data_IF_556468914645
#
_entry.id   IF_556468914645
#
_cell.length_a   1.000
_cell.length_b   1.000
_cell.length_c   1.000
_cell.angle_alpha   90.00
_cell.angle_beta   90.00
_cell.angle_gamma   90.00
#
_symmetry.space_group_name_H-M   'P 1'
#
loop_
_entity.id
_entity.type
_entity.pdbx_description
1 polymer ?
#
# COMPACT_ATOMS: atom_id res chain seq x y z
N UNK A 1 48.77 27.89 -13.92
CA UNK A 1 47.58 27.00 -13.83
C UNK A 1 47.23 27.14 -15.33
N UNK A 2 47.26 25.73 -15.75
CA UNK A 2 47.12 25.43 -17.38
C UNK A 2 46.15 25.16 -17.54
N UNK A 3 45.13 25.73 -18.20
CA UNK A 3 43.72 25.42 -18.55
C UNK A 3 43.25 24.12 -19.62
N UNK A 4 42.93 22.91 -19.00
CA UNK A 4 43.09 21.54 -19.36
C UNK A 4 41.76 21.40 -20.59
N UNK A 5 42.42 21.75 -21.50
CA UNK A 5 41.48 21.63 -22.99
C UNK A 5 40.72 20.36 -22.57
N UNK A 6 39.61 20.15 -22.38
CA UNK A 6 38.71 19.27 -22.98
C UNK A 6 38.33 18.59 -23.64
N UNK A 7 38.70 19.25 -24.84
CA UNK A 7 37.87 18.83 -26.01
C UNK A 7 38.93 17.77 -27.09
N UNK A 8 40.26 17.41 -26.41
CA UNK A 8 40.92 16.42 -26.67
C UNK A 8 40.56 15.30 -26.18
N UNK A 9 39.89 14.45 -25.16
CA UNK A 9 39.45 13.52 -24.27
C UNK A 9 38.22 13.06 -25.41
N UNK A 10 37.43 13.68 -25.61
CA UNK A 10 36.16 13.55 -26.48
C UNK A 10 35.99 13.35 -28.32
N UNK A 11 37.42 13.64 -28.67
CA UNK A 11 37.15 14.06 -30.29
C UNK A 11 37.31 12.84 -31.08
N UNK A 12 36.59 11.57 -30.95
CA UNK A 12 36.34 10.93 -31.91
C UNK A 12 34.93 10.37 -32.35
N UNK A 13 34.87 10.49 -33.30
CA UNK A 13 33.99 9.69 -34.61
C UNK A 13 32.64 9.17 -33.50
N UNK A 14 31.39 10.09 -33.62
CA UNK A 14 30.00 9.85 -33.39
C UNK A 14 28.89 9.79 -34.52
N UNK A 15 29.46 9.76 -35.69
CA UNK A 15 28.99 10.39 -37.04
C UNK A 15 28.92 8.81 -37.78
N UNK A 16 29.41 7.65 -36.91
CA UNK A 16 29.10 6.62 -37.85
C UNK A 16 28.97 5.10 -37.49
N UNK A 17 27.50 5.72 -36.62
CA UNK A 17 26.41 4.55 -36.06
C UNK A 17 25.50 4.26 -37.34
N UNK A 18 25.51 2.93 -37.31
CA UNK A 18 24.43 3.23 -38.93
C UNK A 18 23.12 3.15 -38.04
N UNK A 19 22.08 4.14 -38.89
CA UNK A 19 20.90 3.98 -38.31
C UNK A 19 20.08 2.87 -38.50
N UNK A 20 19.79 1.92 -37.89
CA UNK A 20 19.09 0.94 -37.93
C UNK A 20 17.65 1.33 -37.65
N UNK A 21 16.90 1.33 -39.11
CA UNK A 21 15.76 1.68 -39.77
C UNK A 21 14.83 0.54 -38.89
N UNK A 22 14.44 1.17 -38.08
CA UNK A 22 13.19 0.18 -36.87
C UNK A 22 11.90 0.78 -37.91
N UNK A 23 11.33 -0.39 -38.60
CA UNK A 23 10.06 -0.65 -39.28
C UNK A 23 9.12 0.01 -38.33
N UNK A 24 8.25 1.07 -37.95
CA UNK A 24 6.88 1.20 -37.57
C UNK A 24 5.98 0.26 -38.08
N UNK A 25 5.92 -1.11 -37.22
CA UNK A 25 4.82 -1.75 -37.59
C UNK A 25 3.25 -0.98 -36.51
N UNK A 26 2.13 -0.57 -37.19
CA UNK A 26 1.14 -0.40 -37.36
C UNK A 26 0.70 -1.67 -36.17
N UNK A 27 -0.04 -1.42 -35.36
CA UNK A 27 -1.31 -1.97 -34.60
C UNK A 27 -2.19 -2.16 -34.85
N UNK A 28 -2.77 -3.38 -34.82
CA UNK A 28 -4.36 -4.32 -35.89
C UNK A 28 -5.11 -3.04 -35.45
N UNK A 29 -6.41 -2.38 -35.58
CA UNK A 29 -7.27 -2.41 -34.95
C UNK A 29 -8.49 -3.62 -35.11
N UNK A 30 -9.29 -3.38 -34.24
CA UNK A 30 -10.32 -4.42 -34.17
C UNK A 30 -10.20 -5.84 -33.59
N UNK A 31 -11.63 -6.30 -32.71
CA UNK A 31 -13.22 -5.66 -32.45
C UNK A 31 -13.16 -5.88 -31.05
N UNK A 32 -14.37 -5.17 -31.10
CA UNK A 32 -15.40 -4.90 -30.16
C UNK A 32 -16.25 -6.03 -30.01
N UNK A 33 -15.84 -7.50 -29.23
CA UNK A 33 -17.25 -8.34 -29.31
C UNK A 33 -17.42 -8.99 -27.72
N UNK A 34 -18.59 -8.61 -27.28
CA UNK A 34 -19.15 -9.11 -26.01
C UNK A 34 -19.44 -10.72 -26.06
N UNK A 35 -19.29 -11.16 -24.33
CA UNK A 35 -20.01 -12.58 -24.29
C UNK A 35 -19.50 -12.91 -23.13
N UNK A 36 -21.30 -12.87 -22.54
CA UNK A 36 -21.59 -13.78 -21.23
C UNK A 36 -21.50 -14.78 -21.22
N UNK A 37 -20.81 -15.42 -20.64
CA UNK A 37 -21.30 -16.88 -20.17
C UNK A 37 -21.03 -17.00 -18.06
N UNK A 38 -21.28 -16.79 -17.17
CA UNK A 38 -22.46 -17.81 -16.74
C UNK A 38 -21.89 -19.70 -16.72
N UNK A 39 -21.55 -19.89 -15.72
CA UNK A 39 -21.86 -21.43 -15.37
C UNK A 39 -20.21 -21.32 -14.29
N UNK A 40 -21.02 -22.04 -12.95
CA UNK A 40 -21.27 -23.37 -12.68
C UNK A 40 -20.62 -24.12 -12.77
N UNK A 41 -19.60 -24.77 -11.60
CA UNK A 41 -19.40 -25.71 -11.52
C UNK A 41 -18.84 -26.25 -10.10
N UNK A 42 -19.83 -26.77 -9.76
CA UNK A 42 -19.99 -27.24 -8.11
C UNK A 42 -19.06 -28.70 -8.57
N UNK A 43 -17.99 -28.78 -7.75
CA UNK A 43 -17.46 -30.41 -7.78
C UNK A 43 -17.07 -30.55 -6.22
N UNK A 44 -17.72 -31.06 -5.46
CA UNK A 44 -17.58 -31.42 -3.97
C UNK A 44 -16.72 -32.79 -4.26
N UNK A 45 -15.45 -32.72 -3.58
CA UNK A 45 -14.49 -33.92 -3.90
C UNK A 45 -14.16 -34.20 -2.00
N UNK A 46 -15.20 -34.90 -1.52
CA UNK A 46 -14.98 -35.46 -0.28
C UNK A 46 -13.52 -36.06 -0.23
N UNK A 47 -12.55 -35.51 0.69
CA UNK A 47 -11.22 -36.60 1.16
C UNK A 47 -11.10 -36.43 3.05
N UNK A 48 -12.12 -37.41 3.20
CA UNK A 48 -12.01 -38.16 4.68
C UNK A 48 -10.76 -38.79 4.40
N UNK A 49 -9.44 -38.51 5.43
CA UNK A 49 -8.38 -39.29 5.79
C UNK A 49 -7.90 -39.06 7.48
N UNK A 50 -8.53 -39.84 8.13
CA UNK A 50 -8.20 -39.87 9.60
C UNK A 50 -7.09 -40.13 10.00
N UNK A 51 -7.07 -39.71 11.38
CA UNK A 51 -5.63 -40.33 12.08
C UNK A 51 -5.11 -39.64 12.85
N UNK A 52 -5.90 -39.80 14.43
CA UNK A 52 -4.66 -39.66 15.63
C UNK A 52 -3.55 -40.26 15.86
N UNK A 53 -2.46 -39.77 16.60
CA UNK A 53 -2.27 -40.39 17.86
C UNK A 53 -2.16 -39.09 18.91
N UNK A 54 -2.28 -39.96 20.08
CA UNK A 54 -2.23 -39.01 21.23
C UNK A 54 -0.48 -38.37 21.53
N UNK A 55 -0.28 -37.69 21.95
CA UNK A 55 1.13 -37.30 22.84
C UNK A 55 0.70 -36.44 24.00
N UNK A 56 0.36 -37.27 25.01
CA UNK A 56 0.84 -36.97 26.51
C UNK A 56 2.54 -36.51 26.92
N UNK A 57 2.73 -35.69 26.84
CA UNK A 57 3.74 -34.88 27.47
C UNK A 57 3.80 -33.96 28.67
N UNK A 58 3.65 -34.00 29.69
CA UNK A 58 3.66 -32.96 31.57
C UNK A 58 4.96 -32.63 31.18
N UNK A 59 5.00 -31.20 31.29
CA UNK A 59 6.07 -30.09 31.56
C UNK A 59 5.93 -29.04 31.93
N UNK A 60 5.80 -28.90 33.49
CA UNK A 60 5.49 -27.50 34.07
C UNK A 60 7.07 -27.48 35.31
N UNK A 61 7.67 -26.77 35.75
CA UNK A 61 7.34 -25.33 35.91
C UNK A 61 8.39 -24.45 35.61
N UNK A 62 8.13 -23.43 36.05
CA UNK A 62 9.33 -22.47 36.58
C UNK A 62 9.48 -20.94 35.57
N UNK A 63 9.00 -19.70 36.16
CA UNK A 63 9.35 -18.23 35.40
C UNK A 63 8.44 -17.16 35.89
N UNK A 64 9.05 -16.73 37.38
CA UNK A 64 8.60 -15.70 38.02
C UNK A 64 8.71 -14.45 37.91
N UNK A 65 7.57 -13.50 36.98
CA UNK A 65 7.97 -12.04 37.25
C UNK A 65 6.90 -11.15 37.12
N UNK A 66 7.07 -10.53 39.07
CA UNK A 66 6.48 -9.81 39.52
C UNK A 66 5.96 -8.40 38.89
N UNK A 67 4.94 -7.88 39.19
CA UNK A 67 4.84 -6.39 39.40
C UNK A 67 3.54 -5.66 38.98
N UNK A 68 2.66 -5.22 39.39
CA UNK A 68 1.98 -3.78 39.47
C UNK A 68 0.74 -3.62 38.55
N UNK A 69 -0.44 -4.07 39.24
CA UNK A 69 -1.57 -3.16 39.38
C UNK A 69 -2.11 -1.48 38.62
N UNK A 70 -2.93 -1.53 38.09
CA UNK A 70 -3.53 -0.37 38.65
C UNK A 70 -5.15 -0.41 37.88
N UNK A 71 -6.23 -0.23 38.65
CA UNK A 71 -7.74 -0.25 38.90
C UNK A 71 -8.35 1.15 38.03
N UNK A 72 -9.48 1.09 37.19
CA UNK A 72 -10.52 1.94 37.39
C UNK A 72 -11.10 1.70 35.93
N UNK A 73 -12.55 1.50 36.49
CA UNK A 73 -13.66 1.43 37.32
C UNK A 73 -13.89 2.90 37.30
N UNK A 74 -15.21 3.03 36.21
CA UNK A 74 -16.88 3.68 36.11
C UNK A 74 -17.35 3.77 35.40
N UNK A 75 -19.08 3.48 35.00
CA UNK A 75 -19.81 3.67 35.80
C UNK A 75 -20.98 3.92 34.75
N UNK A 76 -22.87 3.28 35.73
CA UNK A 76 -23.44 2.70 34.60
C UNK A 76 -24.53 4.14 34.31
N UNK A 77 -25.23 4.16 33.03
CA UNK A 77 -26.32 5.12 33.09
C UNK A 77 -27.27 4.54 32.40
N UNK A 78 -28.22 3.68 32.72
CA UNK A 78 -29.44 3.74 32.05
C UNK A 78 -30.19 4.65 32.36
N UNK A 79 -30.97 5.27 31.24
CA UNK A 79 -31.73 6.42 31.34
C UNK A 79 -33.18 6.02 30.09
N UNK A 80 -34.10 5.79 31.72
CA UNK A 80 -35.61 5.44 31.51
C UNK A 80 -37.04 6.04 30.17
N UNK A 81 -37.73 5.45 29.58
CA UNK A 81 -39.03 5.26 29.12
C UNK A 81 -39.43 7.01 28.83
N UNK A 82 -39.73 7.11 28.21
CA UNK A 82 -40.87 8.29 28.29
C UNK A 82 -41.73 8.80 26.74
N UNK A 83 -42.90 7.69 26.82
CA UNK A 83 -43.70 7.89 25.42
C UNK A 83 -44.52 9.03 25.65
N UNK A 84 -44.57 10.09 24.70
CA UNK A 84 -45.79 10.99 24.77
C UNK A 84 -45.62 11.46 23.14
N UNK A 85 -46.95 11.25 22.77
CA UNK A 85 -47.37 11.74 21.54
C UNK A 85 -47.83 12.74 21.34
N UNK A 86 -47.99 13.32 20.57
CA UNK A 86 -48.28 14.74 20.18
C UNK A 86 -48.53 14.69 18.71
N UNK A 87 -49.53 13.92 17.67
CA UNK A 87 -50.19 14.66 16.77
C UNK A 87 -50.38 16.09 16.70
N UNK A 88 -50.04 17.06 16.06
CA UNK A 88 -50.97 17.70 14.95
C UNK A 88 -49.65 18.47 14.08
N UNK A 89 -50.50 18.97 12.90
CA UNK A 89 -49.52 19.59 11.84
C UNK A 89 -49.28 20.71 12.35
N UNK A 90 -48.26 21.66 11.50
CA UNK A 90 -47.73 22.70 11.01
C UNK A 90 -46.39 22.88 10.50
N UNK A 91 -46.28 22.87 9.55
CA UNK A 91 -45.34 24.01 8.70
C UNK A 91 -44.23 23.45 9.03
N UNK A 92 -42.96 23.80 7.82
CA UNK A 92 -41.89 23.71 7.56
C UNK A 92 -40.85 25.31 7.37
N UNK A 93 -40.19 25.06 8.18
CA UNK A 93 -39.63 26.44 8.91
C UNK A 93 -38.59 26.73 9.26
N UNK A 94 -38.14 25.43 9.82
CA UNK A 94 -36.61 25.53 11.06
C UNK A 94 -35.84 24.76 10.40
N UNK A 95 -35.25 24.16 9.30
CA UNK A 95 -34.41 24.11 9.09
C UNK A 95 -32.70 24.80 8.56
N UNK A 96 -32.54 25.85 8.71
CA UNK A 96 -32.01 26.92 8.67
C UNK A 96 -31.68 27.62 9.67
N UNK A 97 -31.44 27.16 10.74
CA UNK A 97 -30.99 27.24 12.36
C UNK A 97 -29.92 26.19 12.71
N UNK A 98 -30.01 25.30 12.25
CA UNK A 98 -29.07 23.90 12.37
C UNK A 98 -28.00 23.58 11.47
N UNK A 99 -27.97 24.26 10.37
CA UNK A 99 -27.31 24.14 9.63
C UNK A 99 -25.86 25.25 9.72
N UNK A 100 -25.94 26.58 10.44
CA UNK A 100 -24.68 26.80 10.84
C UNK A 100 -23.77 26.61 11.98
N UNK A 101 -24.70 25.54 13.01
CA UNK A 101 -24.03 24.80 14.13
C UNK A 101 -23.38 23.60 13.46
N UNK A 102 -23.55 23.33 12.27
CA UNK A 102 -23.10 22.06 11.64
C UNK A 102 -21.88 22.54 10.90
N UNK A 103 -21.75 23.65 10.42
CA UNK A 103 -20.93 23.88 9.62
C UNK A 103 -19.96 24.63 10.44
N UNK A 104 -20.17 25.10 12.03
CA UNK A 104 -19.05 25.47 12.75
C UNK A 104 -18.61 24.13 12.92
N UNK A 105 -19.23 22.41 13.01
CA UNK A 105 -18.35 21.50 13.48
C UNK A 105 -17.39 20.88 12.46
N UNK A 106 -18.09 21.37 10.70
CA UNK A 106 -17.06 20.96 9.54
C UNK A 106 -15.86 21.38 9.41
N UNK A 107 -15.16 22.34 10.37
CA UNK A 107 -14.05 23.03 10.53
C UNK A 107 -12.69 22.41 9.95
N UNK A 108 -12.18 22.10 8.66
CA UNK A 108 -11.56 21.42 7.94
C UNK A 108 -10.00 20.91 8.67
N UNK A 109 -10.41 19.71 9.40
CA UNK A 109 -8.60 19.44 9.65
C UNK A 109 -7.85 19.98 8.84
N UNK A 110 -7.21 21.48 9.55
CA UNK A 110 -5.91 21.43 8.61
C UNK A 110 -5.30 20.50 8.26
N UNK A 111 -4.64 19.64 6.80
CA UNK A 111 -3.57 18.83 6.80
C UNK A 111 -2.53 19.38 7.48
N UNK A 112 -1.99 18.72 8.38
CA UNK A 112 -0.51 19.29 9.19
C UNK A 112 0.53 18.98 7.79
N UNK A 113 0.99 19.98 7.73
CA UNK A 113 2.01 19.33 6.20
C UNK A 113 3.23 18.88 7.17
N UNK A 114 3.26 17.23 6.62
CA UNK A 114 4.67 16.05 7.45
C UNK A 114 5.77 17.29 6.97
N UNK A 115 6.82 17.55 7.97
CA UNK A 115 8.17 17.81 7.82
C UNK A 115 8.90 17.38 7.35
N UNK A 116 9.61 17.90 6.93
CA UNK A 116 11.46 17.11 6.10
C UNK A 116 11.49 15.47 6.50
N UNK A 117 11.79 15.17 8.07
CA UNK A 117 12.18 13.90 8.60
C UNK A 117 10.56 13.20 8.56
N UNK A 118 9.73 13.44 8.86
CA UNK A 118 8.05 12.42 9.08
C UNK A 118 8.11 12.25 7.51
N UNK A 119 9.03 12.88 6.37
CA UNK A 119 8.87 12.49 4.84
C UNK A 119 10.09 11.11 4.85
N UNK A 120 11.11 11.78 5.67
CA UNK A 120 11.97 10.95 4.99
C UNK A 120 12.15 9.54 5.98
N UNK A 121 11.54 9.61 7.00
CA UNK A 121 11.17 8.05 7.55
C UNK A 121 10.35 7.31 6.79
N UNK A 122 9.34 7.94 6.42
CA UNK A 122 8.25 7.42 5.52
C UNK A 122 8.77 6.77 4.43
N UNK A 123 10.00 7.60 3.87
CA UNK A 123 10.39 6.73 2.46
C UNK A 123 11.36 5.84 2.71
N UNK A 124 12.11 5.95 3.74
CA UNK A 124 12.77 4.54 4.47
C UNK A 124 11.89 3.52 4.80
N UNK A 125 10.79 3.70 5.28
CA UNK A 125 10.11 2.94 5.66
C UNK A 125 9.26 1.87 4.18
N UNK A 126 9.29 2.93 3.06
CA UNK A 126 8.89 2.13 2.38
C UNK A 126 10.47 1.72 1.47
N UNK A 127 11.01 2.01 1.39
CA UNK A 127 12.33 1.05 1.03
C UNK A 127 12.92 0.03 1.65
N UNK A 128 12.76 0.39 2.91
CA UNK A 128 12.55 -1.39 3.10
C UNK A 128 11.74 -2.22 2.82
N UNK A 129 10.36 -1.75 2.71
CA UNK A 129 9.49 -2.62 2.30
C UNK A 129 9.36 -2.98 0.73
N UNK A 130 10.52 -2.14 0.13
CA UNK A 130 10.47 -2.97 -1.20
C UNK A 130 11.57 -3.91 -1.21
N UNK A 131 12.54 -3.77 -0.26
CA UNK A 131 13.32 -4.99 -0.16
C UNK A 131 12.85 -6.46 0.42
N UNK A 132 12.09 -5.87 1.58
CA UNK A 132 11.18 -7.26 2.01
C UNK A 132 10.19 -8.10 0.41
N UNK A 133 9.52 -7.22 -0.03
CA UNK A 133 8.97 -7.68 -1.30
C UNK A 133 9.70 -8.06 -2.29
N UNK A 134 10.92 -7.60 -2.53
CA UNK A 134 11.92 -8.02 -3.60
C UNK A 134 12.61 -9.90 -2.74
N UNK A 135 12.81 -9.99 -1.97
CA UNK A 135 12.81 -11.17 -0.95
C UNK A 135 11.73 -11.87 -0.66
N UNK A 136 11.07 -11.77 -0.50
CA UNK A 136 10.13 -12.81 -0.45
C UNK A 136 9.17 -13.31 -2.16
N UNK A 137 9.14 -12.44 -2.97
CA UNK A 137 9.23 -13.04 -4.30
C UNK A 137 10.39 -13.85 -4.66
N UNK A 138 11.53 -13.67 -4.43
CA UNK A 138 12.59 -14.66 -4.65
C UNK A 138 12.27 -15.92 -4.22
N UNK A 139 12.04 -15.85 -2.51
CA UNK A 139 11.18 -17.27 -2.05
C UNK A 139 10.47 -17.77 -2.83
N UNK A 140 9.48 -16.79 -3.23
CA UNK A 140 8.22 -17.21 -4.24
C UNK A 140 8.25 -18.52 -5.01
N UNK A 141 9.75 -17.61 -6.14
CA UNK A 141 10.00 -18.49 -6.99
C UNK A 141 10.62 -19.55 -7.07
N UNK A 142 11.25 -19.42 -5.72
CA UNK A 142 11.84 -20.77 -5.34
C UNK A 142 11.35 -21.64 -4.76
N UNK A 143 9.82 -21.93 -4.30
CA UNK A 143 8.80 -22.34 -3.99
C UNK A 143 7.95 -23.01 -5.25
N UNK A 144 7.91 -22.40 -6.08
CA UNK A 144 7.03 -22.91 -7.29
C UNK A 144 5.87 -21.82 -7.41
N UNK A 145 5.83 -20.91 -6.34
CA UNK A 145 4.33 -20.06 -6.29
C UNK A 145 4.74 -19.07 -7.32
N UNK A 146 3.64 -18.41 -7.42
CA UNK A 146 3.58 -16.87 -8.45
C UNK A 146 4.18 -15.76 -7.31
N UNK A 147 4.94 -15.10 -7.96
CA UNK A 147 5.38 -13.78 -7.44
C UNK A 147 5.23 -12.78 -7.69
N UNK A 148 3.86 -12.40 -6.90
CA UNK A 148 3.07 -11.16 -7.08
C UNK A 148 2.94 -9.83 -6.23
N UNK A 149 4.33 -10.00 -5.40
CA UNK A 149 4.62 -8.94 -4.53
C UNK A 149 5.06 -7.59 -4.91
N UNK A 150 6.25 -7.82 -5.36
CA UNK A 150 6.65 -6.57 -6.15
C UNK A 150 5.10 -5.84 -7.24
N UNK A 151 4.64 -6.82 -7.47
CA UNK A 151 3.37 -6.35 -8.80
C UNK A 151 2.38 -5.44 -7.91
N UNK A 152 1.92 -5.92 -6.66
CA UNK A 152 1.17 -5.16 -5.87
C UNK A 152 1.70 -4.20 -5.45
N UNK A 153 3.00 -4.02 -4.94
CA UNK A 153 3.58 -3.09 -4.69
C UNK A 153 4.24 -1.74 -5.26
N UNK A 154 4.55 -2.34 -6.69
CA UNK A 154 4.30 -0.79 -7.38
C UNK A 154 3.40 0.04 -7.51
N UNK A 155 1.93 -0.11 -7.73
CA UNK A 155 1.08 0.69 -7.70
C UNK A 155 1.23 1.39 -6.30
N UNK A 156 1.38 1.06 -5.47
CA UNK A 156 1.62 2.07 -4.10
C UNK A 156 3.10 3.09 -4.50
N UNK A 157 4.02 2.24 -4.75
CA UNK A 157 5.30 3.40 -5.61
C UNK A 157 5.09 4.22 -6.00
N UNK A 158 4.38 3.70 -7.40
CA UNK A 158 3.53 4.92 -8.67
C UNK A 158 2.94 5.91 -7.84
N UNK A 159 1.60 5.74 -6.94
CA UNK A 159 1.14 6.68 -6.16
C UNK A 159 1.86 7.36 -5.82
N UNK A 160 3.22 7.01 -5.06
CA UNK A 160 3.93 8.09 -4.44
C UNK A 160 4.50 8.76 -5.64
N UNK A 161 5.77 8.44 -6.34
CA UNK A 161 6.39 8.98 -6.92
C UNK A 161 6.22 10.15 -8.22
N UNK A 162 4.18 10.10 -8.43
CA UNK A 162 3.67 10.57 -9.37
C UNK A 162 3.73 12.43 -8.73
N UNK A 163 3.88 12.32 -7.51
CA UNK A 163 3.79 13.60 -6.69
C UNK A 163 5.70 13.84 -6.14
N UNK A 164 5.71 15.38 -7.13
CA UNK A 164 7.01 15.69 -6.78
C UNK A 164 7.87 15.70 -5.62
N UNK A 165 6.84 16.20 -4.51
CA UNK A 165 7.37 16.59 -2.87
C UNK A 165 8.00 15.07 -2.12
N UNK A 166 7.68 14.09 -2.49
CA UNK A 166 8.42 12.73 -2.18
C UNK A 166 9.54 11.98 -3.28
N UNK A 167 9.93 13.20 -4.08
CA UNK A 167 11.09 12.38 -5.40
C UNK A 167 12.24 12.47 -4.60
N UNK A 168 12.17 13.88 -3.81
CA UNK A 168 13.87 13.70 -3.00
C UNK A 168 13.85 13.17 -2.10
N UNK A 169 12.70 13.05 -0.98
CA UNK A 169 13.11 12.37 0.15
C UNK A 169 13.20 10.62 -0.20
N UNK A 170 12.70 10.66 -1.26
CA UNK A 170 13.01 8.99 -1.99
C UNK A 170 14.13 8.58 -2.22
N UNK A 171 14.78 9.19 -3.03
CA UNK A 171 16.43 9.59 -3.60
C UNK A 171 17.31 9.27 -2.28
N UNK A 172 17.10 10.02 -1.51
CA UNK A 172 18.00 10.49 -0.24
C UNK A 172 17.49 8.75 0.36
N UNK A 173 16.29 8.53 0.78
CA UNK A 173 16.39 7.46 1.22
C UNK A 173 17.00 5.84 0.97
N UNK A 174 17.57 6.02 -0.80
CA UNK A 174 18.08 5.19 -1.35
C UNK A 174 17.03 4.30 -2.45
N UNK A 175 15.53 4.57 -2.79
CA UNK A 175 14.70 4.20 -3.72
C UNK A 175 15.36 3.68 -4.99
N UNK A 176 16.32 4.44 -5.41
CA UNK A 176 16.88 4.05 -6.63
C UNK A 176 17.70 2.61 -6.27
N UNK A 177 18.44 2.32 -5.59
CA UNK A 177 19.03 1.38 -5.20
C UNK A 177 18.16 0.26 -5.50
N UNK A 178 16.64 0.20 -4.48
CA UNK A 178 15.58 -0.77 -4.08
C UNK A 178 15.27 -0.85 -6.09
N UNK A 179 14.66 -0.10 -6.88
CA UNK A 179 14.76 -0.12 -8.29
C UNK A 179 15.42 -1.06 -8.58
N UNK A 180 16.52 -0.71 -8.66
CA UNK A 180 18.01 -1.12 -9.14
C UNK A 180 17.95 -3.04 -8.78
N UNK A 181 18.10 -3.38 -7.79
CA UNK A 181 17.60 -4.30 -7.21
C UNK A 181 16.43 -5.06 -7.62
N UNK A 182 15.61 -4.41 -8.11
CA UNK A 182 14.00 -5.05 -8.29
C UNK A 182 14.71 -5.63 -9.95
N UNK A 183 14.87 -4.68 -10.77
CA UNK A 183 15.06 -5.06 -12.32
C UNK A 183 16.25 -5.88 -12.31
N UNK A 184 16.91 -6.34 -11.52
CA UNK A 184 18.38 -7.27 -11.34
C UNK A 184 17.95 -8.32 -11.88
N UNK A 185 18.49 -8.85 -13.04
CA UNK A 185 18.34 -10.01 -13.60
C UNK A 185 18.17 -11.15 -12.58
N UNK A 186 17.23 -11.59 -11.64
CA UNK A 186 17.36 -13.14 -11.11
C UNK A 186 17.33 -14.16 -12.09
#
# INVERSE_FOLDING_TARGET
MSDENWNELFGENLDDLPIAQTQVTKPPQEGKETRLRKGVLDDESDVSTGGQPRGDAEGSPSGEISGSSSSSSSEESEGEDGEMGHSLEKKPRESKLLQPALDRLKKRRKKKEMDSGEKFERMESLVNSMYDVSAADRESLTTGQPALAKLQMLEKIRGILVKQAWQEPFIEAGGLSAIADWLALV
#
